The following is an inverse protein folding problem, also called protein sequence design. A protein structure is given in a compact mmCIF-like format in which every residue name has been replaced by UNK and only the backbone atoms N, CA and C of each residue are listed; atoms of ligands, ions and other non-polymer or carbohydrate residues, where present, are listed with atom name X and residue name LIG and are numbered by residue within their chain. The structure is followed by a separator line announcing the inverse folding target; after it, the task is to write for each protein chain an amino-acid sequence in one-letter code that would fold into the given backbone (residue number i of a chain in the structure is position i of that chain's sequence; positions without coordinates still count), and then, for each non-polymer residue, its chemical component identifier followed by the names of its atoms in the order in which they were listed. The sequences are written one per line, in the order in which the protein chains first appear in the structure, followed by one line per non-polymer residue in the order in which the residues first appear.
data_IF_734126184190
#
_entry.id   IF_734126184190
#
_cell.length_a   1.000
_cell.length_b   1.000
_cell.length_c   1.000
_cell.angle_alpha   90.00
_cell.angle_beta   90.00
_cell.angle_gamma   90.00
#
_symmetry.space_group_name_H-M   'P 1'
#
loop_
_entity.id
_entity.type
_entity.pdbx_description
1 polymer ?
#
# COMPACT_ATOMS: atom_id res chain seq x y z
N UNK A 1 -0.09 35.16 40.48
CA UNK A 1 0.39 34.43 38.98
C UNK A 1 0.96 33.08 39.68
N UNK A 2 0.11 32.40 39.87
CA UNK A 2 0.04 30.67 40.13
C UNK A 2 0.48 29.69 39.54
N UNK A 3 2.02 29.27 39.35
CA UNK A 3 2.30 28.63 38.56
C UNK A 3 2.45 27.67 39.29
N UNK A 4 1.73 25.97 38.56
CA UNK A 4 1.93 24.90 39.08
C UNK A 4 3.33 24.51 39.22
N UNK A 5 3.44 24.17 39.86
CA UNK A 5 4.59 23.49 40.49
C UNK A 5 4.42 21.74 39.83
N UNK A 6 4.95 21.63 38.87
CA UNK A 6 5.30 20.67 37.99
C UNK A 6 6.07 19.81 38.67
N UNK A 7 5.13 18.55 39.33
CA UNK A 7 6.17 17.26 39.87
C UNK A 7 7.15 16.52 39.16
N UNK A 8 8.27 16.13 39.59
CA UNK A 8 9.03 15.62 38.76
C UNK A 8 8.75 14.17 38.17
N UNK A 9 7.56 13.53 38.68
CA UNK A 9 6.92 12.51 38.66
C UNK A 9 6.24 12.86 37.12
N UNK A 10 5.85 13.87 37.08
CA UNK A 10 4.85 14.16 35.78
C UNK A 10 5.58 14.55 35.13
N UNK A 11 7.05 14.49 34.78
CA UNK A 11 8.16 14.97 34.08
C UNK A 11 8.61 13.75 33.29
N UNK A 12 9.00 12.56 34.19
CA UNK A 12 9.46 11.34 33.88
C UNK A 12 8.47 10.80 33.75
N UNK A 13 7.41 10.66 33.50
CA UNK A 13 6.08 9.98 32.86
C UNK A 13 6.18 10.66 31.73
N UNK A 14 6.03 11.53 31.01
CA UNK A 14 6.20 12.87 30.19
C UNK A 14 7.08 12.21 29.14
N UNK A 15 8.41 11.91 29.66
CA UNK A 15 9.32 11.93 28.77
C UNK A 15 9.45 10.45 28.72
N UNK A 16 9.19 9.17 29.37
CA UNK A 16 8.91 7.97 29.15
C UNK A 16 7.70 7.71 28.01
N UNK A 17 6.57 8.67 27.62
CA UNK A 17 5.80 8.62 26.82
C UNK A 17 6.24 9.12 25.45
N UNK A 18 7.19 10.24 25.33
CA UNK A 18 7.69 10.75 24.28
C UNK A 18 9.11 9.74 23.90
N UNK A 19 9.24 9.38 24.23
CA UNK A 19 10.33 8.47 24.08
C UNK A 19 9.88 6.68 23.09
N UNK A 20 9.08 6.68 23.85
CA UNK A 20 7.90 5.61 23.23
C UNK A 20 7.31 5.90 21.89
N UNK A 21 6.67 7.18 22.10
CA UNK A 21 5.97 7.98 20.98
C UNK A 21 7.45 7.63 19.41
N UNK A 22 8.23 8.59 20.01
CA UNK A 22 9.73 8.43 18.79
C UNK A 22 9.81 7.28 18.14
N UNK A 23 9.90 5.68 19.36
CA UNK A 23 10.33 4.66 18.87
C UNK A 23 9.35 3.88 17.68
N UNK A 24 7.58 4.35 18.02
CA UNK A 24 7.18 3.71 17.48
C UNK A 24 6.74 4.47 16.08
N UNK A 25 7.56 5.97 16.31
CA UNK A 25 7.34 6.91 14.60
C UNK A 25 8.89 6.07 14.03
N UNK A 26 9.82 5.63 14.31
CA UNK A 26 10.86 5.20 13.84
C UNK A 26 10.64 3.73 13.20
N UNK A 27 9.78 2.90 13.47
CA UNK A 27 9.46 1.50 13.06
C UNK A 27 8.67 1.56 11.98
N UNK A 28 7.47 2.59 12.65
CA UNK A 28 6.19 2.94 11.21
C UNK A 28 7.00 3.43 9.60
N UNK A 29 7.99 4.59 10.27
CA UNK A 29 8.65 4.97 8.89
C UNK A 29 9.72 3.61 8.11
N UNK A 30 10.40 3.07 8.87
CA UNK A 30 10.95 1.72 8.10
C UNK A 30 10.34 1.03 7.39
N UNK A 31 8.98 -0.15 8.22
CA UNK A 31 8.07 -0.18 8.02
C UNK A 31 7.27 0.70 6.29
N UNK A 32 7.06 1.61 6.29
CA UNK A 32 6.39 2.74 5.34
C UNK A 32 7.58 2.62 4.16
N UNK A 33 9.25 2.01 4.22
CA UNK A 33 10.31 2.21 3.44
C UNK A 33 9.64 0.55 2.16
N UNK A 34 9.95 -0.02 3.49
CA UNK A 34 9.85 -1.73 2.98
C UNK A 34 8.15 -1.42 2.39
N UNK A 35 6.98 -1.10 2.41
CA UNK A 35 5.83 -1.02 2.02
C UNK A 35 5.44 -0.54 0.37
N UNK A 36 6.33 0.65 0.28
CA UNK A 36 6.61 1.20 -1.08
C UNK A 36 7.34 0.76 -1.81
N UNK A 37 8.75 -0.34 -1.68
CA UNK A 37 9.43 -1.01 -2.46
C UNK A 37 8.45 -2.25 -2.53
N UNK A 38 7.39 -2.62 -1.69
CA UNK A 38 6.69 -3.91 -2.33
C UNK A 38 5.63 -3.08 -3.26
N UNK A 39 5.17 -2.14 -3.12
CA UNK A 39 4.33 -2.02 -4.09
C UNK A 39 4.84 -1.49 -5.11
N UNK A 40 6.06 -0.92 -5.37
CA UNK A 40 7.00 -0.59 -6.81
C UNK A 40 6.86 -2.17 -7.05
N UNK A 41 7.28 -3.11 -6.68
CA UNK A 41 7.86 -4.13 -7.01
C UNK A 41 6.35 -4.74 -7.64
N UNK A 42 4.94 -4.63 -6.74
CA UNK A 42 4.03 -5.09 -7.42
C UNK A 42 2.98 -4.40 -8.51
N UNK A 43 3.52 -3.16 -8.70
CA UNK A 43 3.44 -2.07 -9.81
C UNK A 43 4.01 -2.63 -10.77
N UNK A 44 5.45 -3.11 -10.79
CA UNK A 44 5.91 -3.74 -12.11
C UNK A 44 5.65 -4.90 -12.44
N UNK A 45 5.01 -5.93 -11.29
CA UNK A 45 4.55 -7.45 -11.76
C UNK A 45 2.48 -6.78 -12.77
N UNK A 46 2.28 -5.99 -12.06
CA UNK A 46 0.92 -5.18 -12.91
C UNK A 46 1.42 -4.78 -14.53
N UNK A 47 2.58 -3.88 -14.53
CA UNK A 47 2.60 -3.85 -15.85
C UNK A 47 3.07 -4.78 -16.71
N UNK A 48 3.93 -5.45 -16.02
CA UNK A 48 4.52 -6.74 -17.09
C UNK A 48 3.24 -7.94 -17.25
N UNK A 49 2.23 -8.27 -16.30
CA UNK A 49 1.31 -8.93 -16.71
C UNK A 49 0.01 -8.57 -16.96
N UNK A 50 -0.28 -6.66 -17.32
CA UNK A 50 -0.88 -6.13 -18.46
C UNK A 50 -0.53 -6.18 -19.23
N UNK A 51 1.06 -6.39 -19.83
CA UNK A 51 1.27 -6.64 -21.53
C UNK A 51 1.36 -7.63 -22.10
N UNK A 52 1.48 -8.78 -21.19
CA UNK A 52 1.25 -10.26 -21.78
C UNK A 52 -0.32 -10.30 -21.58
N UNK A 53 -1.02 -10.20 -21.42
CA UNK A 53 -2.68 -9.98 -21.39
C UNK A 53 -2.83 -9.54 -22.23
N UNK A 54 -2.82 -7.80 -22.68
CA UNK A 54 -3.11 -7.56 -23.72
C UNK A 54 -2.62 -7.74 -24.91
N UNK A 55 -1.14 -8.55 -25.39
CA UNK A 55 -0.53 -9.57 -26.28
C UNK A 55 -1.64 -10.70 -26.18
N UNK A 56 -1.92 -11.23 -25.69
CA UNK A 56 -2.69 -13.15 -25.27
C UNK A 56 -4.19 -12.56 -26.06
N UNK A 57 -4.73 -10.81 -25.61
CA UNK A 57 -5.98 -10.92 -26.46
C UNK A 57 -5.77 -10.58 -27.90
N UNK A 58 -4.48 -9.89 -28.19
CA UNK A 58 -4.64 -9.45 -29.76
C UNK A 58 -4.34 -11.13 -30.18
N UNK A 59 -3.26 -11.67 -29.63
CA UNK A 59 -3.22 -13.28 -30.41
C UNK A 59 -4.64 -13.90 -30.47
N UNK A 60 -5.30 -13.91 -29.45
CA UNK A 60 -6.86 -14.11 -29.43
C UNK A 60 -7.61 -13.73 -30.52
N UNK A 61 -7.27 -12.79 -30.96
CA UNK A 61 -8.27 -11.90 -31.85
C UNK A 61 -7.67 -12.18 -33.38
N UNK A 62 -6.39 -13.01 -33.69
CA UNK A 62 -5.92 -12.96 -34.86
C UNK A 62 -6.54 -14.55 -35.05
N UNK A 63 -6.05 -15.21 -34.17
CA UNK A 63 -6.42 -17.05 -34.12
C UNK A 63 -8.12 -16.63 -34.29
N UNK A 64 -8.63 -16.40 -33.99
CA UNK A 64 -10.39 -16.22 -33.78
C UNK A 64 -10.83 -15.91 -35.43
N UNK A 65 -9.98 -15.02 -36.30
CA UNK A 65 -10.07 -14.99 -37.87
C UNK A 65 -9.11 -15.90 -38.87
N UNK A 66 -8.43 -16.46 -38.12
CA UNK A 66 -7.77 -18.10 -38.70
C UNK A 66 -8.88 -19.37 -38.79
N UNK A 67 -9.18 -18.81 -37.54
CA UNK A 67 -10.31 -20.07 -37.15
C UNK A 67 -11.51 -20.20 -38.36
N UNK A 68 -12.03 -18.86 -38.11
CA UNK A 68 -13.40 -18.38 -39.09
C UNK A 68 -13.17 -19.07 -40.52
N UNK A 69 -11.93 -18.92 -41.00
CA UNK A 69 -11.21 -18.87 -42.56
C UNK A 69 -10.50 -20.29 -42.80
N UNK A 70 -10.65 -21.46 -41.78
CA UNK A 70 -10.05 -22.93 -41.68
C UNK A 70 -9.04 -22.84 -41.92
N UNK A 71 -8.36 -21.88 -41.65
CA UNK A 71 -7.03 -21.77 -41.36
C UNK A 71 -5.87 -22.58 -40.31
N UNK A 72 -7.18 -22.54 -38.97
CA UNK A 72 -6.36 -23.29 -37.66
C UNK A 72 -7.61 -24.14 -37.47
N UNK A 73 -7.29 -25.37 -36.65
CA UNK A 73 -8.53 -26.26 -35.84
C UNK A 73 -9.03 -25.99 -34.73
N UNK A 74 -10.48 -26.73 -34.37
CA UNK A 74 -10.99 -26.16 -32.94
C UNK A 74 -9.60 -26.15 -32.03
N UNK A 75 -8.41 -27.32 -31.72
CA UNK A 75 -7.65 -27.24 -30.88
C UNK A 75 -7.02 -26.18 -30.59
N UNK A 76 -6.55 -26.02 -31.97
CA UNK A 76 -5.47 -24.98 -31.98
C UNK A 76 -5.99 -23.32 -31.65
N UNK A 77 -7.03 -23.53 -32.00
CA UNK A 77 -8.29 -22.24 -31.67
C UNK A 77 -8.22 -22.25 -30.36
N UNK A 78 -8.83 -23.18 -29.48
CA UNK A 78 -8.58 -23.34 -27.92
C UNK A 78 -7.90 -23.08 -27.27
N UNK A 79 -6.58 -23.78 -27.54
CA UNK A 79 -5.04 -23.26 -27.08
C UNK A 79 -4.92 -21.91 -26.53
N UNK A 80 -5.84 -20.98 -27.56
CA UNK A 80 -5.48 -19.41 -27.37
C UNK A 80 -6.74 -18.71 -26.38
N UNK A 81 -7.48 -19.27 -26.34
CA UNK A 81 -8.94 -18.99 -25.50
C UNK A 81 -8.23 -19.56 -23.84
N UNK A 82 -7.38 -20.65 -23.85
CA UNK A 82 -6.77 -20.89 -22.92
C UNK A 82 -5.55 -20.30 -22.32
N UNK A 83 -4.81 -19.63 -23.26
CA UNK A 83 -3.64 -18.81 -22.83
C UNK A 83 -4.22 -17.39 -22.36
N UNK A 84 -5.03 -16.82 -23.18
CA UNK A 84 -5.84 -15.55 -22.61
C UNK A 84 -6.74 -15.74 -21.68
N UNK A 85 -7.38 -16.54 -20.85
CA UNK A 85 -7.99 -17.06 -19.75
C UNK A 85 -6.81 -17.36 -18.62
N UNK A 86 -5.77 -17.24 -18.68
CA UNK A 86 -4.74 -17.62 -18.17
C UNK A 86 -4.02 -16.30 -17.59
N UNK A 87 -3.72 -15.22 -18.74
CA UNK A 87 -3.35 -14.26 -18.72
C UNK A 87 -3.80 -13.38 -17.94
N UNK A 88 -5.32 -13.30 -18.32
CA UNK A 88 -6.55 -12.42 -17.50
C UNK A 88 -6.36 -12.88 -16.26
N UNK A 89 -5.85 -14.03 -15.69
CA UNK A 89 -5.97 -14.64 -14.05
C UNK A 89 -4.65 -13.66 -13.40
N UNK A 90 -3.58 -14.05 -14.21
CA UNK A 90 -1.93 -13.46 -13.98
C UNK A 90 -2.52 -11.84 -13.40
N UNK A 91 -3.26 -11.30 -14.74
CA UNK A 91 -3.13 -10.15 -14.46
C UNK A 91 -3.98 -9.54 -13.19
N UNK A 92 -5.03 -9.98 -13.37
CA UNK A 92 -5.97 -10.04 -11.84
C UNK A 92 -5.35 -10.25 -10.47
N UNK A 93 -4.13 -11.29 -10.73
CA UNK A 93 -3.62 -11.20 -9.41
C UNK A 93 -2.72 -10.61 -8.82
N UNK A 94 -2.21 -9.96 -9.74
CA UNK A 94 -1.43 -8.67 -9.94
C UNK A 94 -1.21 -7.45 -9.18
N UNK A 95 -2.93 -6.98 -10.34
CA UNK A 95 -3.58 -5.96 -9.27
C UNK A 95 -3.74 -5.78 -7.75
N UNK A 96 -4.38 -7.32 -7.77
CA UNK A 96 -5.14 -7.82 -6.43
C UNK A 96 -3.64 -7.38 -5.55
N UNK A 97 -2.65 -7.89 -5.77
CA UNK A 97 -1.31 -7.38 -4.82
C UNK A 97 -0.91 -5.89 -4.39
N UNK A 98 -0.77 -5.04 -5.87
CA UNK A 98 -0.24 -4.16 -6.03
C UNK A 98 -1.79 -3.14 -4.86
N UNK A 99 -3.02 -3.11 -4.99
CA UNK A 99 -4.08 -2.98 -4.38
C UNK A 99 -3.78 -3.67 -2.67
N UNK A 100 -3.50 -4.73 -2.37
CA UNK A 100 -2.90 -4.66 -1.10
C UNK A 100 -2.22 -4.11 -0.49
N UNK A 101 -0.97 -3.92 -1.07
CA UNK A 101 0.47 -2.99 -0.71
C UNK A 101 -0.28 -1.16 -0.62
N UNK A 102 -1.00 -0.92 -1.43
CA UNK A 102 -1.54 0.36 -1.00
C UNK A 102 -2.47 0.30 0.17
N UNK A 103 -3.14 -0.47 0.23
CA UNK A 103 -4.14 -0.62 1.89
C UNK A 103 -2.84 -0.60 2.56
N UNK A 104 -1.87 -1.47 2.90
CA UNK A 104 -0.75 -1.56 3.63
C UNK A 104 0.06 -0.13 4.35
N UNK A 105 -0.27 0.66 3.34
CA UNK A 105 0.77 2.05 3.16
C UNK A 105 0.03 2.95 4.00
N UNK A 106 -1.84 2.76 3.13
CA UNK A 106 -3.12 3.71 4.02
C UNK A 106 -2.91 3.38 5.71
N UNK A 107 -2.91 2.52 6.08
CA UNK A 107 -3.15 1.85 7.13
C UNK A 107 -1.11 2.40 7.98
N UNK A 108 -0.61 2.33 7.37
CA UNK A 108 1.20 3.20 8.08
C UNK A 108 1.33 4.42 8.25
N UNK A 109 0.26 5.14 7.26
CA UNK A 109 -0.14 6.69 7.05
C UNK A 109 -1.07 7.53 8.20
N UNK A 110 -1.93 6.56 8.53
CA UNK A 110 -2.69 6.94 9.67
C UNK A 110 -2.08 6.48 10.80
N UNK A 111 -1.27 5.66 11.08
CA UNK A 111 -0.58 4.99 12.61
C UNK A 111 0.29 6.26 13.00
N UNK A 112 1.14 6.56 11.39
CA UNK A 112 1.61 8.02 12.05
C UNK A 112 0.90 9.27 12.10
N UNK A 113 0.19 9.54 11.50
CA UNK A 113 -1.39 10.63 12.05
C UNK A 113 -1.50 10.61 13.42
N UNK A 114 -1.34 9.48 13.78
CA UNK A 114 -2.64 9.22 15.17
C UNK A 114 -1.13 9.38 15.76
N UNK A 115 0.22 9.04 15.70
CA UNK A 115 1.64 9.34 16.48
C UNK A 115 1.58 10.94 16.84
N UNK A 116 1.54 11.87 15.64
CA UNK A 116 1.45 12.82 15.17
C UNK A 116 0.53 13.72 16.25
N UNK A 117 -0.60 12.79 16.35
CA UNK A 117 -1.71 13.90 17.42
C UNK A 117 -1.40 14.10 18.77
N UNK A 118 -1.10 12.21 18.83
CA UNK A 118 -0.66 11.89 20.49
C UNK A 118 0.16 12.93 20.89
N UNK A 119 1.70 13.63 20.17
CA UNK A 119 2.53 13.92 20.54
C UNK A 119 1.82 15.11 20.35
N UNK A 120 1.05 15.95 19.43
CA UNK A 120 0.39 17.50 19.17
C UNK A 120 -0.46 17.69 20.63
N UNK A 121 -1.38 16.64 21.17
CA UNK A 121 -2.44 16.88 22.48
C UNK A 121 -1.31 17.48 23.52
N UNK A 122 -0.02 17.16 23.80
CA UNK A 122 0.27 17.85 25.16
C UNK A 122 0.68 19.54 24.43
N UNK A 123 1.10 19.63 23.43
CA UNK A 123 1.90 20.76 22.78
C UNK A 123 0.71 22.29 23.41
N UNK A 124 -0.70 21.85 22.89
CA UNK A 124 -2.02 22.15 22.60
C UNK A 124 -2.86 22.29 24.04
N UNK A 125 -2.85 21.22 24.85
CA UNK A 125 -3.23 21.52 25.89
C UNK A 125 -2.28 22.41 27.23
N UNK A 126 -0.90 23.09 26.40
CA UNK A 126 -0.20 23.63 27.23
C UNK A 126 -0.45 25.50 26.85
N UNK A 127 -1.35 25.22 25.71
CA UNK A 127 -1.87 26.97 25.54
C UNK A 127 -2.63 27.41 26.34
N UNK A 128 -3.29 26.32 27.57
CA UNK A 128 -3.83 26.81 28.90
C UNK A 128 -2.87 27.78 29.89
N UNK A 129 -1.62 27.60 29.61
CA UNK A 129 -0.83 27.96 30.52
C UNK A 129 -0.23 29.61 30.25
N UNK A 130 -0.77 30.63 29.82
CA UNK A 130 -1.03 31.59 29.45
C UNK A 130 -2.05 32.54 29.08
N UNK A 131 -3.65 32.06 29.76
CA UNK A 131 -4.88 32.83 30.03
C UNK A 131 -4.66 32.91 31.44
N UNK A 132 -3.96 33.54 31.85
CA UNK A 132 -4.45 34.08 32.67
C UNK A 132 -3.87 35.74 32.91
#
# INVERSE_FOLDING_TARGET
MAGRLLRMEDIERDHHRVVNLSEKDIEISELMNSAYSNRSEALNDVCDQWNDYEEAKSNLLKAKRQFRKGKIDGGEYQWFVDEFDYRKRRSKRASKRYKEANNEIRKLQQGKEEIRQLLNSRIFSEYDWNST
#
